data_IF_127925332668
#
_entry.id   IF_127925332668
#
_cell.length_a   1.000
_cell.length_b   1.000
_cell.length_c   1.000
_cell.angle_alpha   90.00
_cell.angle_beta   90.00
_cell.angle_gamma   90.00
#
_symmetry.space_group_name_H-M   'P 1'
#
loop_
_entity.id
_entity.type
_entity.pdbx_description
1 polymer ?
#
# COMPACT_ATOMS: atom_id res chain seq x y z
N UNK A 1 -13.31 -10.55 4.52
CA UNK A 1 -13.77 -9.67 4.41
C UNK A 1 -13.36 -9.50 2.82
N UNK A 2 -13.83 -9.10 1.73
CA UNK A 2 -12.97 -9.25 0.11
C UNK A 2 -12.56 -8.00 0.00
N UNK A 3 -11.66 -8.09 -0.93
CA UNK A 3 -10.56 -7.05 -1.13
C UNK A 3 -11.25 -6.03 -1.67
N UNK A 4 -11.09 -4.69 -1.55
CA UNK A 4 -11.90 -3.45 -2.50
C UNK A 4 -10.71 -2.93 -3.25
N UNK A 5 -10.96 -2.91 -4.35
CA UNK A 5 -9.97 -2.06 -5.33
C UNK A 5 -10.41 -1.28 -6.23
N UNK A 6 -11.99 -1.04 -5.93
CA UNK A 6 -12.25 0.48 -5.80
C UNK A 6 -11.67 1.85 -5.19
N UNK A 7 -11.93 3.04 -5.80
CA UNK A 7 -11.51 4.20 -5.32
C UNK A 7 -11.98 4.03 -3.74
N UNK A 8 -11.41 4.01 -2.60
CA UNK A 8 -12.11 3.89 -1.16
C UNK A 8 -11.36 5.07 -0.28
N UNK A 9 -10.14 5.92 -0.75
CA UNK A 9 -10.11 6.94 -0.10
C UNK A 9 -10.80 8.50 -0.42
N UNK A 10 -11.08 9.11 0.72
CA UNK A 10 -12.24 10.46 0.57
C UNK A 10 -11.29 11.29 -0.10
N UNK A 11 -10.25 11.63 0.00
CA UNK A 11 -9.13 12.73 -0.18
C UNK A 11 -7.76 12.10 -0.79
N UNK A 12 -7.99 10.96 -2.21
CA UNK A 12 -7.72 10.27 -2.65
C UNK A 12 -5.57 11.39 -3.05
N UNK A 13 -6.42 12.65 -3.74
CA UNK A 13 -4.88 13.24 -4.47
C UNK A 13 -4.25 13.77 -2.55
N UNK A 14 -4.91 14.37 -1.53
CA UNK A 14 -4.13 14.66 -0.54
C UNK A 14 -3.23 13.32 -0.07
N UNK A 15 -3.90 12.35 0.29
CA UNK A 15 -3.44 10.51 0.83
C UNK A 15 -2.05 10.52 -0.44
N UNK A 16 -2.09 11.06 -2.02
CA UNK A 16 -1.15 10.37 -3.02
C UNK A 16 0.23 11.68 -2.27
N UNK A 17 0.05 13.11 -2.16
CA UNK A 17 0.64 13.92 -1.78
C UNK A 17 1.48 14.07 -0.56
N UNK A 18 0.51 13.00 0.08
CA UNK A 18 1.44 12.60 1.76
C UNK A 18 2.29 11.22 1.68
N UNK A 19 1.63 10.71 0.58
CA UNK A 19 2.45 9.20 0.32
C UNK A 19 3.74 9.94 -0.65
N UNK A 20 4.06 10.94 -1.13
CA UNK A 20 5.34 11.41 -2.36
C UNK A 20 6.00 12.02 -1.40
N UNK A 21 5.15 13.08 -0.62
CA UNK A 21 6.35 13.06 0.27
C UNK A 21 7.30 12.47 1.50
N UNK A 22 6.21 11.39 1.74
CA UNK A 22 6.85 10.57 2.69
C UNK A 22 8.48 9.74 1.87
N UNK A 23 8.63 10.19 0.65
CA UNK A 23 9.58 9.23 -0.05
C UNK A 23 10.71 10.81 -0.62
N UNK A 24 10.25 11.63 0.04
CA UNK A 24 11.02 12.68 -0.60
C UNK A 24 12.54 12.96 0.06
N UNK A 25 13.69 12.90 -0.44
CA UNK A 25 15.31 13.34 0.23
C UNK A 25 15.41 11.44 0.10
N UNK A 26 14.72 10.34 -0.23
CA UNK A 26 14.95 9.15 0.12
C UNK A 26 15.84 8.68 -1.34
N UNK A 27 16.51 7.73 -1.40
CA UNK A 27 17.22 7.16 -2.44
C UNK A 27 16.65 5.95 -2.84
N UNK A 28 16.97 5.08 -3.93
CA UNK A 28 15.90 4.27 -4.62
C UNK A 28 15.75 3.18 -3.26
N UNK A 29 16.99 3.04 -2.92
CA UNK A 29 16.48 2.15 -2.09
C UNK A 29 15.72 2.11 -0.80
N UNK A 30 16.16 3.45 -0.06
CA UNK A 30 15.63 4.30 1.05
C UNK A 30 14.05 3.67 0.91
N UNK A 31 13.71 4.28 -0.51
CA UNK A 31 11.94 3.92 -0.94
C UNK A 31 11.47 3.08 -1.08
N UNK A 32 12.35 1.74 -0.87
CA UNK A 32 12.00 0.66 -1.37
C UNK A 32 12.25 0.01 0.06
N UNK A 33 12.47 0.52 0.59
CA UNK A 33 12.63 -0.24 2.03
C UNK A 33 11.39 0.41 2.86
N UNK A 34 11.28 1.75 2.60
CA UNK A 34 10.08 2.14 3.16
C UNK A 34 8.76 1.74 2.97
N UNK A 35 8.95 1.52 1.26
CA UNK A 35 7.87 0.62 0.73
C UNK A 35 7.28 -0.89 1.57
N UNK A 36 8.29 -1.37 1.67
CA UNK A 36 8.19 -2.75 2.33
C UNK A 36 7.90 -2.70 3.95
N UNK A 37 7.99 -1.45 4.36
CA UNK A 37 8.05 -1.15 6.00
C UNK A 37 6.16 -1.54 6.00
N UNK A 38 5.70 -0.18 4.88
CA UNK A 38 4.78 0.27 4.73
C UNK A 38 3.68 -1.19 4.31
N UNK A 39 4.03 -1.87 3.84
CA UNK A 39 3.03 -2.87 3.39
C UNK A 39 2.90 -3.86 4.35
N UNK A 40 3.50 -4.07 5.22
CA UNK A 40 4.06 -4.78 6.17
C UNK A 40 3.17 -4.03 7.80
N UNK A 41 2.75 -2.68 7.61
CA UNK A 41 2.13 -1.99 8.61
C UNK A 41 0.69 -2.54 8.84
N UNK A 42 0.31 -2.26 6.71
CA UNK A 42 -0.56 -1.83 6.58
C UNK A 42 -1.57 -3.43 6.16
N UNK A 43 -0.79 -4.47 6.06
CA UNK A 43 -0.61 -6.06 6.33
C UNK A 43 -1.19 -6.51 7.60
N UNK A 44 -0.67 -6.23 8.63
CA UNK A 44 -0.76 -6.35 9.90
C UNK A 44 -2.15 -5.71 10.31
N UNK A 45 -2.27 -4.24 9.98
CA UNK A 45 -4.01 -3.46 10.40
C UNK A 45 -5.06 -4.43 9.35
N UNK A 46 -5.13 -4.95 7.99
CA UNK A 46 -5.82 -5.48 7.85
C UNK A 46 -5.97 -7.12 8.22
N UNK A 47 -4.98 -7.74 8.98
CA UNK A 47 -5.06 -9.11 9.54
C UNK A 47 -6.05 -10.28 8.87
N UNK A 48 -6.52 -10.25 7.87
CA UNK A 48 -7.48 -10.96 7.15
C UNK A 48 -6.54 -11.78 6.17
N UNK A 49 -6.31 -13.31 6.42
CA UNK A 49 -5.13 -13.54 5.35
C UNK A 49 -6.10 -13.93 3.97
N UNK A 50 -7.46 -14.10 3.83
CA UNK A 50 -7.87 -14.20 2.39
C UNK A 50 -7.72 -13.01 1.45
N UNK A 51 -7.72 -11.76 2.01
CA UNK A 51 -7.97 -10.14 1.95
C UNK A 51 -6.57 -10.42 1.11
N UNK A 52 -5.73 -10.41 2.42
CA UNK A 52 -4.62 -10.43 1.76
C UNK A 52 -3.68 -11.90 0.60
N UNK A 53 -3.87 -12.98 0.55
CA UNK A 53 -3.98 -13.48 -0.76
C UNK A 53 -4.71 -13.06 -2.07
N UNK A 54 -6.03 -12.32 -1.73
CA UNK A 54 -6.09 -11.89 -3.12
C UNK A 54 -5.60 -10.63 -3.62
N UNK A 55 -4.98 -9.75 -2.77
CA UNK A 55 -4.18 -8.75 -2.87
C UNK A 55 -2.94 -9.05 -3.68
N UNK A 56 -2.33 -10.34 -3.30
CA UNK A 56 -1.10 -10.87 -4.03
C UNK A 56 -1.22 -11.07 -5.47
N UNK A 57 -2.89 -12.07 -5.44
CA UNK A 57 -3.06 -12.18 -6.79
C UNK A 57 -3.73 -11.28 -7.84
N UNK A 58 -4.46 -10.27 -7.53
CA UNK A 58 -4.52 -8.85 -8.17
C UNK A 58 -3.71 -8.17 -8.31
N UNK A 59 -2.21 -8.32 -7.65
CA UNK A 59 -0.77 -7.61 -7.90
C UNK A 59 0.07 -8.01 -9.03
N UNK A 60 -0.35 -9.54 -9.08
CA UNK A 60 0.15 -10.49 -9.95
C UNK A 60 -0.74 -10.45 -11.07
N UNK A 61 -1.75 -10.12 -11.52
CA UNK A 61 -2.22 -10.27 -12.72
C UNK A 61 -2.11 -8.83 -13.35
N UNK A 62 -0.93 -8.31 -13.31
CA UNK A 62 -0.28 -6.88 -14.46
C UNK A 62 0.90 -7.51 -14.81
#
# INVERSE_FOLDING_TARGET
>A
MDLNTNPNIPDADGFYDELLGAHQDLDKAQSDALNARLILILANHIGDREVLRQAFAAAKAK
#
